data_IF_238979073861
#
_entry.id   IF_238979073861
#
_cell.length_a   1.000
_cell.length_b   1.000
_cell.length_c   1.000
_cell.angle_alpha   90.00
_cell.angle_beta   90.00
_cell.angle_gamma   90.00
#
_symmetry.space_group_name_H-M   'P 1'
#
loop_
_entity.id
_entity.type
_entity.pdbx_description
1 polymer ?
2 non-polymer ?
3 non-polymer ?
4 non-polymer ?
5 non-polymer ?
6 water ?
#
# COMPACT_ATOMS: atom_id res chain seq x y z
N UNK A 1 -8.59 -18.90 3.20
CA UNK A 1 -7.44 -18.00 3.28
C UNK A 1 -6.79 -17.83 1.90
N UNK A 2 -6.59 -16.57 1.51
CA UNK A 2 -5.95 -16.26 0.24
C UNK A 2 -4.44 -16.43 0.34
N UNK A 3 -3.69 -15.96 -0.67
CA UNK A 3 -2.23 -16.09 -0.64
C UNK A 3 -1.58 -15.27 0.47
N UNK A 4 -0.51 -15.81 1.04
CA UNK A 4 0.26 -15.09 2.05
C UNK A 4 1.73 -15.26 1.73
N UNK A 5 2.55 -14.30 2.16
CA UNK A 5 4.00 -14.44 2.09
C UNK A 5 4.40 -15.55 3.03
N UNK A 6 5.29 -16.42 2.57
CA UNK A 6 5.74 -17.57 3.34
C UNK A 6 7.03 -17.27 4.09
N UNK A 7 7.25 -16.00 4.39
CA UNK A 7 8.45 -15.59 5.13
C UNK A 7 8.05 -14.34 5.88
N UNK A 8 8.85 -13.98 6.89
CA UNK A 8 8.52 -12.82 7.73
C UNK A 8 9.43 -11.65 7.45
N UNK A 9 10.41 -11.84 6.56
CA UNK A 9 11.30 -10.74 6.17
C UNK A 9 10.94 -10.39 4.73
N UNK A 10 10.41 -9.18 4.51
CA UNK A 10 9.88 -8.76 3.21
C UNK A 10 10.56 -7.48 2.78
N UNK A 11 11.07 -7.44 1.55
CA UNK A 11 11.72 -6.25 1.03
C UNK A 11 10.80 -5.46 0.12
N UNK A 12 11.01 -4.15 0.08
CA UNK A 12 10.29 -3.31 -0.87
C UNK A 12 11.24 -2.35 -1.55
N UNK A 13 10.83 -1.84 -2.70
CA UNK A 13 11.64 -0.90 -3.46
C UNK A 13 10.74 0.14 -4.08
N UNK A 14 11.17 1.39 -4.03
CA UNK A 14 10.38 2.45 -4.64
C UNK A 14 10.91 2.61 -6.04
N UNK A 15 10.11 2.18 -7.02
CA UNK A 15 10.56 2.14 -8.41
C UNK A 15 10.75 3.51 -9.00
N UNK A 16 9.89 4.45 -8.61
CA UNK A 16 9.94 5.81 -9.11
C UNK A 16 9.15 6.72 -8.19
N UNK A 17 9.34 8.03 -8.34
CA UNK A 17 8.75 9.01 -7.44
C UNK A 17 7.77 9.93 -8.15
N UNK A 18 6.61 10.12 -7.54
CA UNK A 18 5.68 11.11 -8.08
C UNK A 18 6.31 12.49 -7.91
N UNK A 19 6.16 13.36 -8.93
CA UNK A 19 6.62 14.75 -8.82
C UNK A 19 5.72 15.59 -7.92
N UNK A 20 4.56 15.07 -7.52
CA UNK A 20 3.65 15.82 -6.65
C UNK A 20 4.26 16.16 -5.29
N UNK A 21 5.18 15.33 -4.82
CA UNK A 21 5.75 15.43 -3.47
C UNK A 21 7.26 15.46 -3.49
N UNK A 22 7.89 15.96 -2.42
CA UNK A 22 9.33 15.82 -2.23
C UNK A 22 9.68 14.35 -2.04
N UNK A 23 10.82 13.91 -2.57
CA UNK A 23 11.26 12.52 -2.42
C UNK A 23 11.32 12.00 -0.98
N UNK A 24 11.86 12.81 -0.08
CA UNK A 24 11.93 12.43 1.33
C UNK A 24 10.55 12.15 1.94
N UNK A 25 9.54 12.88 1.47
CA UNK A 25 8.19 12.70 1.99
C UNK A 25 7.55 11.41 1.47
N UNK A 26 7.85 11.05 0.22
CA UNK A 26 7.39 9.79 -0.34
C UNK A 26 8.02 8.62 0.43
N UNK A 27 9.34 8.69 0.61
CA UNK A 27 10.04 7.67 1.39
C UNK A 27 9.42 7.51 2.77
N UNK A 28 9.14 8.64 3.41
CA UNK A 28 8.57 8.65 4.76
C UNK A 28 7.14 8.08 4.79
N UNK A 29 6.29 8.55 3.88
CA UNK A 29 4.93 8.01 3.78
C UNK A 29 4.94 6.49 3.65
N UNK A 30 5.77 5.98 2.74
CA UNK A 30 5.82 4.54 2.48
C UNK A 30 6.38 3.76 3.67
N UNK A 31 7.44 4.27 4.28
CA UNK A 31 8.04 3.61 5.44
C UNK A 31 7.03 3.52 6.59
N UNK A 32 6.33 4.61 6.86
CA UNK A 32 5.34 4.66 7.92
C UNK A 32 4.14 3.74 7.65
N UNK A 33 3.73 3.62 6.38
CA UNK A 33 2.64 2.71 5.99
C UNK A 33 3.00 1.25 6.26
N UNK A 34 4.24 0.85 5.94
CA UNK A 34 4.69 -0.51 6.25
C UNK A 34 4.74 -0.73 7.77
N UNK A 35 5.14 0.31 8.48
CA UNK A 35 5.28 0.24 9.94
C UNK A 35 3.92 -0.03 10.61
N UNK A 36 2.86 0.53 10.03
CA UNK A 36 1.51 0.30 10.54
C UNK A 36 1.21 -1.21 10.61
N UNK A 37 1.57 -1.94 9.55
CA UNK A 37 1.33 -3.37 9.53
C UNK A 37 2.36 -4.19 10.33
N UNK A 38 3.63 -3.78 10.33
CA UNK A 38 4.61 -4.50 11.13
C UNK A 38 4.34 -4.39 12.63
N UNK A 39 3.70 -3.32 13.05
CA UNK A 39 3.43 -3.11 14.48
C UNK A 39 2.44 -4.13 15.06
N UNK A 40 1.70 -4.82 14.20
CA UNK A 40 0.70 -5.78 14.68
C UNK A 40 0.90 -7.19 14.12
N UNK A 41 2.08 -7.44 13.53
CA UNK A 41 2.44 -8.74 12.98
C UNK A 41 3.92 -9.10 13.25
N UNK A 42 4.33 -10.33 12.91
CA UNK A 42 5.77 -10.63 12.99
C UNK A 42 6.53 -10.15 11.77
N UNK A 43 5.86 -9.48 10.84
CA UNK A 43 6.51 -9.07 9.59
C UNK A 43 7.49 -7.92 9.77
N UNK A 44 8.59 -7.99 9.05
CA UNK A 44 9.56 -6.91 8.99
C UNK A 44 9.79 -6.51 7.54
N UNK A 45 9.92 -5.20 7.30
CA UNK A 45 10.06 -4.68 5.95
C UNK A 45 11.35 -3.86 5.85
N UNK A 46 12.15 -4.14 4.83
CA UNK A 46 13.37 -3.38 4.58
C UNK A 46 13.34 -2.81 3.17
N UNK A 47 13.68 -1.53 3.05
CA UNK A 47 13.78 -0.86 1.76
C UNK A 47 15.13 -1.15 1.13
N UNK A 48 15.14 -1.52 -0.16
CA UNK A 48 16.35 -1.73 -0.94
C UNK A 48 16.23 -0.94 -2.25
N UNK A 49 17.35 -0.57 -2.85
CA UNK A 49 17.34 0.20 -4.10
C UNK A 49 17.75 -0.67 -5.27
N UNK A 50 18.30 -1.82 -4.91
CA UNK A 50 18.89 -2.74 -5.86
C UNK A 50 18.37 -4.14 -5.56
N UNK A 51 18.48 -5.04 -6.54
CA UNK A 51 18.21 -6.45 -6.30
C UNK A 51 16.75 -6.82 -6.47
N UNK A 52 16.34 -7.86 -5.75
CA UNK A 52 15.00 -8.41 -5.90
C UNK A 52 14.06 -8.03 -4.76
N UNK A 53 13.29 -6.98 -4.95
CA UNK A 53 12.35 -6.57 -3.94
C UNK A 53 11.09 -7.42 -4.06
N UNK A 54 10.49 -7.76 -2.92
CA UNK A 54 9.21 -8.44 -2.94
C UNK A 54 8.12 -7.47 -3.37
N UNK A 55 8.07 -6.30 -2.74
CA UNK A 55 7.00 -5.35 -3.02
C UNK A 55 7.53 -4.12 -3.76
N UNK A 56 7.22 -4.02 -5.05
CA UNK A 56 7.62 -2.85 -5.80
C UNK A 56 6.52 -1.77 -5.70
N UNK A 57 6.94 -0.56 -5.35
CA UNK A 57 6.04 0.58 -5.25
C UNK A 57 6.23 1.41 -6.52
N UNK A 58 5.14 1.63 -7.24
CA UNK A 58 5.21 2.25 -8.57
C UNK A 58 4.21 3.38 -8.71
N UNK A 59 4.61 4.49 -9.35
CA UNK A 59 3.64 5.51 -9.77
C UNK A 59 3.57 5.48 -11.30
N UNK A 60 2.37 5.37 -11.86
CA UNK A 60 2.23 5.26 -13.32
C UNK A 60 0.86 5.77 -13.69
N UNK A 61 0.62 6.01 -14.99
CA UNK A 61 -0.70 6.47 -15.42
C UNK A 61 -1.29 5.61 -16.52
N UNK A 62 -2.61 5.70 -16.67
CA UNK A 62 -3.33 4.99 -17.71
C UNK A 62 -2.98 3.53 -17.80
N UNK A 63 -2.77 3.05 -19.03
CA UNK A 63 -2.43 1.66 -19.23
C UNK A 63 -0.93 1.55 -19.03
N UNK A 64 -0.52 0.79 -18.02
CA UNK A 64 0.88 0.81 -17.56
C UNK A 64 1.48 -0.61 -17.43
N UNK A 65 1.03 -1.52 -18.29
CA UNK A 65 1.77 -2.76 -18.45
C UNK A 65 1.21 -3.97 -17.76
N UNK A 66 0.15 -3.78 -16.98
CA UNK A 66 -0.52 -4.90 -16.38
C UNK A 66 -1.95 -4.79 -16.87
N UNK A 67 -2.78 -5.74 -16.59
CA UNK A 67 -4.07 -5.71 -17.29
C UNK A 67 -5.12 -4.90 -16.56
N UNK A 68 -4.64 -3.96 -15.74
CA UNK A 68 -5.50 -3.12 -14.89
C UNK A 68 -5.19 -1.64 -15.06
N UNK A 69 -5.65 -1.07 -16.16
CA UNK A 69 -5.36 0.32 -16.46
C UNK A 69 -5.95 1.30 -15.45
N UNK A 70 -5.28 2.42 -15.28
CA UNK A 70 -5.81 3.52 -14.49
C UNK A 70 -6.73 4.41 -15.35
N UNK A 71 -7.36 5.39 -14.72
CA UNK A 71 -8.52 6.03 -15.34
C UNK A 71 -8.48 7.56 -15.31
N UNK A 72 -7.29 8.14 -15.19
CA UNK A 72 -7.18 9.58 -15.08
C UNK A 72 -7.51 10.04 -13.66
N UNK A 73 -7.62 11.34 -13.45
CA UNK A 73 -7.88 11.89 -12.11
C UNK A 73 -9.24 11.41 -11.55
N UNK A 74 -9.26 10.98 -10.29
CA UNK A 74 -10.47 10.48 -9.66
C UNK A 74 -10.64 8.98 -9.84
N UNK A 75 -11.78 8.44 -9.40
CA UNK A 75 -12.00 7.02 -9.57
C UNK A 75 -10.93 6.19 -8.90
N UNK A 76 -10.31 5.26 -9.64
CA UNK A 76 -9.28 4.40 -9.08
C UNK A 76 -8.08 5.23 -8.66
N UNK A 77 -7.67 5.11 -7.41
CA UNK A 77 -6.52 5.88 -6.93
C UNK A 77 -5.24 5.07 -7.01
N UNK A 78 -5.38 3.75 -6.87
CA UNK A 78 -4.25 2.85 -6.72
C UNK A 78 -4.78 1.43 -6.73
N UNK A 79 -3.89 0.46 -6.93
CA UNK A 79 -4.25 -0.95 -6.75
C UNK A 79 -3.01 -1.78 -6.45
N UNK A 80 -3.20 -3.00 -5.97
CA UNK A 80 -2.05 -3.81 -5.57
C UNK A 80 -2.32 -5.29 -5.78
N UNK A 81 -1.27 -6.05 -6.01
CA UNK A 81 -1.39 -7.49 -6.20
C UNK A 81 -1.11 -8.22 -4.91
N UNK A 82 -1.82 -9.32 -4.67
CA UNK A 82 -1.58 -10.13 -3.48
C UNK A 82 -0.24 -10.82 -3.55
N UNK A 83 0.17 -11.45 -2.44
CA UNK A 83 1.48 -12.11 -2.34
C UNK A 83 1.73 -13.09 -3.50
N UNK A 84 2.94 -13.08 -4.02
CA UNK A 84 3.30 -13.96 -5.11
C UNK A 84 4.56 -13.43 -5.76
N UNK A 85 5.10 -14.16 -6.72
CA UNK A 85 6.36 -13.77 -7.33
C UNK A 85 6.10 -12.73 -8.42
N UNK A 86 7.16 -12.04 -8.85
CA UNK A 86 7.07 -11.09 -9.95
C UNK A 86 6.16 -9.93 -9.59
N UNK A 87 5.05 -9.78 -10.31
CA UNK A 87 4.18 -8.65 -10.02
C UNK A 87 3.39 -8.82 -8.70
N UNK A 88 3.33 -10.06 -8.20
CA UNK A 88 2.69 -10.31 -6.91
C UNK A 88 3.21 -9.37 -5.85
N UNK A 89 2.33 -8.86 -4.99
CA UNK A 89 2.73 -7.95 -3.94
C UNK A 89 2.94 -6.50 -4.34
N UNK A 90 3.09 -6.24 -5.64
CA UNK A 90 3.44 -4.88 -6.08
C UNK A 90 2.25 -3.94 -5.92
N UNK A 91 2.55 -2.68 -5.61
CA UNK A 91 1.52 -1.68 -5.36
C UNK A 91 1.73 -0.50 -6.31
N UNK A 92 0.68 -0.15 -7.06
CA UNK A 92 0.76 0.85 -8.10
C UNK A 92 -0.14 2.01 -7.73
N UNK A 93 0.36 3.23 -7.90
CA UNK A 93 -0.39 4.45 -7.57
C UNK A 93 -0.62 5.28 -8.82
N UNK A 94 -1.82 5.79 -8.99
CA UNK A 94 -2.21 6.49 -10.21
C UNK A 94 -1.61 7.90 -10.19
N UNK A 95 -0.67 8.15 -11.09
CA UNK A 95 -0.01 9.45 -11.12
C UNK A 95 -0.99 10.55 -11.48
N UNK A 96 -2.13 10.21 -12.06
CA UNK A 96 -3.10 11.27 -12.37
C UNK A 96 -3.80 11.83 -11.14
N UNK A 97 -3.58 11.21 -9.98
CA UNK A 97 -4.00 11.81 -8.71
C UNK A 97 -2.95 12.82 -8.26
N UNK A 98 -3.33 13.71 -7.35
CA UNK A 98 -2.35 14.61 -6.73
C UNK A 98 -2.00 14.09 -5.34
N UNK A 99 -0.82 13.49 -5.21
CA UNK A 99 -0.41 12.85 -3.96
C UNK A 99 0.12 13.89 -2.98
N UNK A 100 -0.29 13.77 -1.71
CA UNK A 100 0.16 14.71 -0.69
C UNK A 100 0.50 14.08 0.64
N UNK A 101 1.05 14.91 1.53
CA UNK A 101 1.37 14.54 2.89
C UNK A 101 0.23 14.95 3.81
N UNK A 102 -0.86 15.46 3.23
CA UNK A 102 -1.90 16.07 4.03
C UNK A 102 -3.32 15.74 3.55
N UNK A 103 -4.26 16.62 3.88
CA UNK A 103 -5.67 16.33 3.62
C UNK A 103 -6.07 16.76 2.22
N UNK A 104 -5.25 17.60 1.61
CA UNK A 104 -5.48 17.99 0.23
C UNK A 104 -5.15 16.85 -0.71
N UNK A 105 -5.74 16.87 -1.90
CA UNK A 105 -5.50 15.84 -2.89
C UNK A 105 -5.78 14.46 -2.35
N UNK A 106 -4.84 13.54 -2.56
CA UNK A 106 -4.96 12.20 -2.02
C UNK A 106 -3.75 11.92 -1.13
N UNK A 107 -4.00 11.59 0.13
CA UNK A 107 -2.92 11.36 1.06
C UNK A 107 -2.21 10.06 0.71
N UNK A 108 -0.92 10.14 0.38
CA UNK A 108 -0.17 8.95 -0.01
C UNK A 108 -0.08 7.91 1.12
N UNK A 109 0.24 8.36 2.33
CA UNK A 109 0.37 7.44 3.46
C UNK A 109 -0.88 6.57 3.68
N UNK A 110 -2.05 7.20 3.74
CA UNK A 110 -3.27 6.45 3.99
C UNK A 110 -3.52 5.48 2.84
N UNK A 111 -3.31 5.94 1.62
CA UNK A 111 -3.53 5.09 0.45
C UNK A 111 -2.56 3.90 0.47
N UNK A 112 -1.33 4.15 0.91
CA UNK A 112 -0.32 3.09 0.92
C UNK A 112 -0.63 2.05 1.99
N UNK A 113 -1.21 2.50 3.11
CA UNK A 113 -1.59 1.55 4.14
C UNK A 113 -2.58 0.57 3.56
N UNK A 114 -3.59 1.11 2.88
CA UNK A 114 -4.61 0.28 2.25
C UNK A 114 -4.00 -0.66 1.22
N UNK A 115 -3.18 -0.12 0.33
CA UNK A 115 -2.60 -0.95 -0.74
C UNK A 115 -1.64 -2.02 -0.18
N UNK A 116 -0.82 -1.64 0.80
CA UNK A 116 0.06 -2.63 1.42
C UNK A 116 -0.78 -3.74 2.07
N UNK A 117 -1.94 -3.37 2.61
CA UNK A 117 -2.87 -4.38 3.12
C UNK A 117 -3.09 -5.46 2.07
N UNK A 118 -3.42 -5.03 0.85
CA UNK A 118 -3.61 -5.98 -0.25
C UNK A 118 -2.31 -6.72 -0.59
N UNK A 119 -1.18 -6.01 -0.59
CA UNK A 119 0.12 -6.63 -0.90
C UNK A 119 0.47 -7.78 0.07
N UNK A 120 -0.09 -7.71 1.26
CA UNK A 120 0.12 -8.72 2.31
C UNK A 120 -0.95 -9.81 2.29
N UNK A 121 -2.01 -9.62 1.50
CA UNK A 121 -3.02 -10.66 1.37
C UNK A 121 -4.43 -10.31 1.82
N UNK A 122 -4.65 -9.10 2.34
CA UNK A 122 -5.99 -8.71 2.83
C UNK A 122 -6.91 -8.34 1.69
N UNK A 123 -8.19 -8.59 1.88
CA UNK A 123 -9.23 -8.13 0.97
C UNK A 123 -9.92 -6.96 1.61
N UNK A 124 -11.10 -6.61 1.14
CA UNK A 124 -11.78 -5.44 1.67
C UNK A 124 -12.59 -5.74 2.94
N UNK A 125 -12.80 -4.72 3.74
CA UNK A 125 -13.59 -4.81 4.96
C UNK A 125 -14.93 -4.08 4.75
N UNK A 126 -15.96 -4.50 5.48
CA UNK A 126 -17.24 -3.79 5.46
C UNK A 126 -17.37 -2.81 6.62
N UNK A 127 -16.33 -2.74 7.46
CA UNK A 127 -16.29 -1.75 8.52
C UNK A 127 -15.85 -0.40 7.95
N UNK A 128 -16.75 0.59 7.97
CA UNK A 128 -16.48 1.92 7.40
C UNK A 128 -15.28 2.58 8.06
N UNK A 129 -14.90 2.09 9.24
CA UNK A 129 -13.77 2.67 9.95
C UNK A 129 -12.47 1.89 9.72
N UNK A 130 -12.56 0.81 8.93
CA UNK A 130 -11.38 0.01 8.63
C UNK A 130 -10.57 0.63 7.49
N UNK A 131 -9.24 0.55 7.59
CA UNK A 131 -8.40 1.09 6.51
C UNK A 131 -8.64 0.27 5.23
N UNK A 132 -9.10 -0.96 5.39
CA UNK A 132 -9.35 -1.83 4.24
C UNK A 132 -10.77 -1.67 3.66
N UNK A 133 -11.50 -0.69 4.16
CA UNK A 133 -12.78 -0.33 3.53
C UNK A 133 -12.43 0.13 2.11
N UNK A 134 -13.30 -0.18 1.13
CA UNK A 134 -12.97 0.01 -0.29
C UNK A 134 -12.75 1.46 -0.75
N UNK A 135 -13.34 2.44 -0.07
CA UNK A 135 -13.25 3.82 -0.54
C UNK A 135 -12.36 4.70 0.33
N UNK A 136 -11.60 5.57 -0.33
CA UNK A 136 -10.68 6.46 0.34
C UNK A 136 -11.41 7.55 1.15
N UNK A 137 -10.89 7.80 2.35
CA UNK A 137 -11.41 8.83 3.23
C UNK A 137 -10.24 9.43 4.01
N UNK A 138 -10.03 10.74 3.90
CA UNK A 138 -8.96 11.31 4.68
C UNK A 138 -9.30 11.22 6.16
N UNK A 139 -8.34 10.77 6.96
CA UNK A 139 -8.46 10.90 8.40
C UNK A 139 -7.20 11.50 8.92
N UNK A 140 -7.35 12.21 10.03
CA UNK A 140 -6.24 12.87 10.68
C UNK A 140 -5.09 11.90 10.80
N UNK A 141 -3.97 12.29 10.23
CA UNK A 141 -2.83 11.39 10.05
C UNK A 141 -2.13 11.13 11.38
N UNK A 142 -2.18 12.12 12.27
CA UNK A 142 -1.47 12.03 13.53
C UNK A 142 -2.20 11.15 14.53
N UNK A 143 -3.45 10.85 14.24
CA UNK A 143 -4.28 10.07 15.15
C UNK A 143 -4.72 8.75 14.48
N UNK A 144 -4.19 8.49 13.28
CA UNK A 144 -4.54 7.28 12.56
C UNK A 144 -4.27 5.99 13.35
N UNK A 145 -5.23 5.07 13.33
CA UNK A 145 -5.07 3.76 13.95
C UNK A 145 -5.76 2.73 13.06
N UNK A 146 -5.15 1.57 12.88
CA UNK A 146 -5.85 0.45 12.28
C UNK A 146 -7.07 0.17 13.14
N UNK A 147 -8.17 -0.26 12.51
CA UNK A 147 -9.35 -0.69 13.26
C UNK A 147 -9.17 -2.13 13.75
N UNK A 148 -10.00 -2.53 14.71
CA UNK A 148 -9.93 -3.90 15.23
C UNK A 148 -10.11 -4.91 14.11
N UNK A 149 -10.93 -4.56 13.10
CA UNK A 149 -11.15 -5.46 11.98
C UNK A 149 -9.89 -5.66 11.12
N UNK A 150 -9.16 -4.57 10.86
CA UNK A 150 -7.90 -4.65 10.09
C UNK A 150 -6.90 -5.55 10.83
N UNK A 151 -6.83 -5.36 12.12
CA UNK A 151 -5.94 -6.15 12.96
C UNK A 151 -6.34 -7.64 12.99
N UNK A 152 -7.63 -7.92 13.20
CA UNK A 152 -8.13 -9.29 13.04
C UNK A 152 -7.69 -9.88 11.68
N UNK A 153 -7.95 -9.16 10.59
CA UNK A 153 -7.61 -9.67 9.28
C UNK A 153 -6.15 -10.03 9.11
N UNK A 154 -5.25 -9.10 9.46
CA UNK A 154 -3.84 -9.33 9.22
C UNK A 154 -3.26 -10.36 10.20
N UNK A 155 -3.78 -10.39 11.43
CA UNK A 155 -3.38 -11.44 12.38
C UNK A 155 -3.90 -12.84 12.00
N UNK A 156 -4.96 -12.93 11.21
CA UNK A 156 -5.41 -14.24 10.75
C UNK A 156 -4.46 -14.79 9.68
N UNK A 157 -3.71 -13.89 9.03
CA UNK A 157 -2.79 -14.30 7.98
C UNK A 157 -1.35 -14.55 8.48
N UNK A 158 -0.89 -13.73 9.44
CA UNK A 158 0.47 -13.85 9.99
C UNK A 158 0.41 -13.74 11.52
N UNK A 159 1.13 -14.56 12.25
CA UNK A 159 2.11 -15.49 11.75
C UNK A 159 2.84 -16.00 12.97
#
# INVERSE_FOLDING_TARGET
MGPVWRKHYITYRINNYTPDMNREDVDYAIRKAFQVWSNVTPLKFSKINTGMADILVVFARGAHGDDHAFDGKGGILAHAFGPGSGIGGDAHFDEDEFWTTHSGGTNLFLTAVHEIGHSLGLGHSSDPKAVMFPTYKYVDINTFRLSADDIRGIQSLYG
#
